data_IF_190960576443
#
_entry.id   IF_190960576443
#
_cell.length_a   1.000
_cell.length_b   1.000
_cell.length_c   1.000
_cell.angle_alpha   90.00
_cell.angle_beta   90.00
_cell.angle_gamma   90.00
#
_symmetry.space_group_name_H-M   'P 1'
#
loop_
_entity.id
_entity.type
_entity.pdbx_description
1 polymer ?
#
# COMPACT_ATOMS: atom_id res chain seq x y z
N UNK A 1 -59.89 -34.71 -76.66
CA UNK A 1 -59.86 -33.55 -76.34
C UNK A 1 -60.00 -33.46 -74.62
N UNK A 2 -58.59 -32.78 -74.19
CA UNK A 2 -58.57 -32.16 -72.73
C UNK A 2 -57.66 -31.44 -72.85
N UNK A 3 -58.26 -29.89 -72.46
CA UNK A 3 -56.67 -28.84 -72.61
C UNK A 3 -56.41 -28.78 -71.55
N UNK A 4 -55.00 -28.90 -71.52
CA UNK A 4 -53.89 -28.21 -70.70
C UNK A 4 -53.80 -27.26 -69.84
N UNK A 5 -54.54 -26.85 -69.13
CA UNK A 5 -55.00 -25.35 -68.32
C UNK A 5 -53.09 -24.88 -68.06
N UNK A 6 -52.99 -24.47 -68.39
CA UNK A 6 -51.74 -23.71 -68.08
C UNK A 6 -51.96 -22.67 -66.58
N UNK A 7 -51.42 -22.84 -65.81
CA UNK A 7 -51.35 -21.75 -64.79
C UNK A 7 -50.45 -20.99 -64.13
N UNK A 8 -50.95 -19.68 -63.94
CA UNK A 8 -49.74 -18.55 -63.75
C UNK A 8 -48.65 -19.36 -62.98
N UNK A 9 -47.03 -18.49 -63.12
CA UNK A 9 -46.21 -18.59 -62.10
C UNK A 9 -46.09 -17.77 -61.20
N UNK A 10 -46.17 -18.15 -59.97
CA UNK A 10 -46.12 -16.86 -59.02
C UNK A 10 -44.77 -17.13 -58.36
N UNK A 11 -43.92 -15.62 -58.65
CA UNK A 11 -42.82 -15.60 -57.87
C UNK A 11 -43.31 -15.37 -56.27
N UNK A 12 -43.08 -15.77 -55.40
CA UNK A 12 -43.09 -15.27 -54.33
C UNK A 12 -41.56 -14.72 -53.42
N UNK A 13 -41.04 -13.26 -53.56
CA UNK A 13 -40.42 -12.89 -52.59
C UNK A 13 -40.29 -13.67 -50.90
N UNK A 14 -39.34 -14.13 -50.91
CA UNK A 14 -38.72 -14.41 -49.31
C UNK A 14 -38.31 -12.84 -48.77
N UNK A 15 -39.09 -12.42 -47.90
CA UNK A 15 -38.46 -11.24 -47.11
C UNK A 15 -37.50 -11.68 -45.84
N UNK A 16 -36.16 -12.04 -46.36
CA UNK A 16 -34.88 -12.57 -45.39
C UNK A 16 -34.57 -11.27 -44.49
N UNK A 17 -35.18 -9.68 -44.67
CA UNK A 17 -35.41 -8.89 -43.60
C UNK A 17 -36.57 -8.33 -43.37
N UNK A 18 -37.59 -9.07 -43.46
CA UNK A 18 -38.78 -8.30 -42.28
C UNK A 18 -39.04 -9.27 -41.27
N UNK A 19 -38.41 -9.61 -40.31
CA UNK A 19 -38.81 -9.97 -39.04
C UNK A 19 -37.31 -11.02 -38.23
N UNK A 20 -36.93 -10.42 -37.27
CA UNK A 20 -36.68 -10.77 -36.09
C UNK A 20 -35.06 -11.10 -36.47
N UNK A 21 -33.56 -10.60 -37.30
CA UNK A 21 -32.59 -11.20 -36.85
C UNK A 21 -31.88 -9.60 -37.18
N UNK A 22 -32.77 -7.99 -37.08
CA UNK A 22 -31.57 -7.11 -37.31
C UNK A 22 -31.19 -6.84 -36.14
N UNK A 23 -29.70 -7.48 -35.69
CA UNK A 23 -28.97 -7.25 -34.76
C UNK A 23 -29.40 -6.03 -34.19
N UNK A 24 -29.67 -6.13 -33.06
CA UNK A 24 -29.83 -4.31 -32.28
C UNK A 24 -28.60 -3.76 -32.14
N UNK A 25 -28.34 -2.56 -32.76
CA UNK A 25 -26.87 -1.95 -32.68
C UNK A 25 -26.75 -1.92 -31.26
N UNK A 26 -25.17 -2.09 -31.31
CA UNK A 26 -24.46 -2.25 -29.76
C UNK A 26 -24.49 -0.85 -29.39
N UNK A 27 -24.67 -0.69 -28.04
CA UNK A 27 -24.36 0.60 -27.21
C UNK A 27 -23.49 1.52 -27.96
N UNK A 28 -22.25 1.12 -28.00
CA UNK A 28 -21.24 2.22 -28.90
C UNK A 28 -22.16 2.31 -30.43
N UNK A 29 -22.49 1.79 -31.38
CA UNK A 29 -23.16 2.09 -32.32
C UNK A 29 -24.40 3.09 -32.18
N UNK A 30 -25.11 2.78 -31.08
CA UNK A 30 -26.40 3.91 -30.97
C UNK A 30 -25.28 5.07 -29.92
N UNK A 31 -24.78 5.62 -30.10
CA UNK A 31 -23.53 6.74 -29.17
C UNK A 31 -23.23 7.17 -30.76
N UNK A 32 -22.51 5.94 -31.51
CA UNK A 32 -22.27 6.72 -32.74
C UNK A 32 -23.21 7.47 -33.49
N UNK A 33 -24.22 6.85 -33.80
CA UNK A 33 -25.18 7.64 -34.86
C UNK A 33 -25.90 8.52 -34.18
N UNK A 34 -25.90 8.55 -32.69
CA UNK A 34 -26.10 9.81 -32.24
C UNK A 34 -25.47 11.37 -32.40
N UNK A 35 -24.12 10.76 -32.32
CA UNK A 35 -23.02 11.89 -32.15
C UNK A 35 -22.99 12.99 -33.61
N UNK A 36 -24.02 12.61 -34.90
CA UNK A 36 -24.15 13.64 -35.82
C UNK A 36 -23.11 13.87 -36.68
N UNK A 37 -21.77 13.47 -36.09
CA UNK A 37 -20.81 13.27 -36.86
C UNK A 37 -20.33 12.05 -37.91
N UNK A 38 -20.04 11.69 -39.14
CA UNK A 38 -19.48 10.81 -39.76
C UNK A 38 -18.36 10.42 -39.19
N UNK A 39 -18.16 9.08 -38.84
CA UNK A 39 -16.76 8.98 -38.48
C UNK A 39 -15.96 8.62 -39.94
N UNK A 40 -14.69 8.66 -39.59
CA UNK A 40 -13.25 8.09 -40.95
C UNK A 40 -13.44 6.70 -40.46
N UNK A 41 -12.92 6.32 -41.81
CA UNK A 41 -12.21 4.61 -41.68
C UNK A 41 -11.51 4.35 -40.65
N UNK A 42 -10.34 5.46 -40.82
CA UNK A 42 -8.98 5.69 -39.82
C UNK A 42 -9.16 5.43 -38.14
N UNK A 43 -10.22 6.87 -37.94
CA UNK A 43 -11.08 7.00 -36.42
C UNK A 43 -11.59 5.70 -36.12
N UNK A 44 -12.30 4.63 -36.59
CA UNK A 44 -12.85 3.30 -36.43
C UNK A 44 -11.38 2.23 -36.44
N UNK A 45 -10.73 2.29 -37.23
CA UNK A 45 -9.33 1.76 -36.77
C UNK A 45 -8.75 1.68 -36.11
N UNK A 46 -8.18 3.16 -35.13
CA UNK A 46 -7.96 3.52 -34.15
C UNK A 46 -8.08 3.31 -32.84
N UNK A 47 -9.61 3.13 -33.05
CA UNK A 47 -10.59 2.75 -31.62
C UNK A 47 -10.66 1.22 -31.28
N UNK A 48 -10.66 0.77 -32.27
CA UNK A 48 -10.24 -0.58 -32.28
C UNK A 48 -9.03 -1.49 -31.84
N UNK A 49 -8.13 -0.45 -32.05
CA UNK A 49 -6.47 -0.87 -31.78
C UNK A 49 -6.02 -0.42 -30.75
N UNK A 50 -6.81 0.52 -29.68
CA UNK A 50 -7.05 1.13 -28.37
C UNK A 50 -7.48 -0.08 -27.87
N UNK A 51 -8.72 -0.02 -28.22
CA UNK A 51 -9.58 -1.27 -26.97
C UNK A 51 -8.75 -2.96 -27.06
N UNK A 52 -8.39 -3.22 -28.41
CA UNK A 52 -7.15 -4.51 -28.38
C UNK A 52 -6.27 -4.59 -27.14
N UNK A 53 -5.34 -3.08 -27.24
CA UNK A 53 -4.08 -2.72 -26.74
C UNK A 53 -4.43 -2.89 -25.04
N UNK A 54 -5.80 -2.21 -24.73
CA UNK A 54 -6.43 -2.08 -23.21
C UNK A 54 -6.67 -3.81 -22.24
N UNK A 55 -6.82 -4.62 -23.47
CA UNK A 55 -7.62 -5.69 -23.04
C UNK A 55 -6.12 -6.92 -22.92
N UNK A 56 -4.93 -6.47 -23.98
CA UNK A 56 -4.14 -7.32 -24.10
C UNK A 56 -3.17 -7.01 -23.02
N UNK A 57 -2.96 -5.34 -22.39
CA UNK A 57 -2.48 -4.90 -21.33
C UNK A 57 -2.81 -6.12 -19.60
N UNK A 58 -3.85 -6.11 -19.37
CA UNK A 58 -4.12 -6.46 -18.52
C UNK A 58 -4.54 -8.60 -18.61
N UNK A 59 -3.44 -9.32 -19.10
CA UNK A 59 -3.22 -10.41 -19.57
C UNK A 59 -1.69 -10.84 -19.37
N UNK A 60 -1.22 -9.75 -19.70
CA UNK A 60 0.21 -10.27 -20.03
C UNK A 60 1.38 -10.19 -18.89
N UNK A 61 1.31 -10.03 -17.76
CA UNK A 61 2.15 -10.35 -16.98
C UNK A 61 1.63 -11.60 -15.99
N UNK A 62 2.08 -12.52 -16.16
CA UNK A 62 2.65 -13.32 -15.11
C UNK A 62 3.29 -12.93 -14.09
N UNK A 63 2.55 -12.25 -13.21
CA UNK A 63 3.29 -11.66 -11.76
C UNK A 63 3.90 -13.05 -11.37
N UNK A 64 5.71 -12.76 -10.89
CA UNK A 64 6.04 -13.52 -10.06
C UNK A 64 5.36 -13.89 -8.62
N UNK A 65 5.25 -15.14 -8.38
CA UNK A 65 4.45 -15.16 -7.23
C UNK A 65 4.26 -14.10 -6.04
N UNK A 66 5.62 -13.70 -6.10
CA UNK A 66 5.21 -12.42 -5.17
C UNK A 66 4.40 -11.14 -5.20
N UNK A 67 4.40 -11.12 -6.91
CA UNK A 67 3.26 -9.77 -6.66
C UNK A 67 1.80 -10.43 -6.70
N UNK A 68 1.70 -11.30 -7.22
CA UNK A 68 0.73 -12.32 -6.66
C UNK A 68 -0.38 -12.34 -5.31
N UNK A 69 1.13 -12.08 -4.22
CA UNK A 69 0.56 -12.43 -2.98
C UNK A 69 0.51 -10.64 -2.62
N UNK A 70 1.27 -10.21 -3.16
CA UNK A 70 0.93 -8.78 -2.86
C UNK A 70 -0.52 -8.02 -3.61
N UNK A 71 -1.04 -8.42 -4.48
CA UNK A 71 -2.10 -8.66 -4.81
C UNK A 71 -3.58 -9.36 -3.88
N UNK A 72 -3.20 -10.41 -3.25
CA UNK A 72 -4.40 -10.75 -2.37
C UNK A 72 -3.94 -9.91 -0.90
N UNK A 73 -5.44 -9.34 -1.30
CA UNK A 73 -5.67 -8.22 -0.13
C UNK A 73 -6.09 -9.02 1.32
N UNK A 74 -6.80 -10.15 1.01
CA UNK A 74 -6.96 -11.46 1.98
C UNK A 74 -5.90 -11.97 2.97
N UNK A 75 -5.03 -12.49 2.21
CA UNK A 75 -4.19 -12.71 3.13
C UNK A 75 -3.33 -11.74 3.58
N UNK A 76 -2.87 -10.53 2.74
CA UNK A 76 -2.06 -9.71 3.40
C UNK A 76 -3.08 -9.02 4.77
N UNK A 77 -4.81 -9.14 4.76
CA UNK A 77 -5.19 -8.77 6.13
C UNK A 77 -4.97 -10.00 6.87
N UNK A 78 -5.14 -11.44 6.67
CA UNK A 78 -4.70 -12.31 7.37
C UNK A 78 -3.07 -12.34 8.35
N UNK A 79 -2.57 -11.71 7.45
CA UNK A 79 -0.68 -11.66 8.03
C UNK A 79 -0.70 -10.60 8.73
N UNK A 80 -1.16 -9.47 8.66
CA UNK A 80 -1.07 -8.24 9.53
C UNK A 80 -1.71 -8.46 10.64
N UNK A 81 -3.18 -9.06 11.01
CA UNK A 81 -3.96 -9.26 11.97
C UNK A 81 -4.00 -10.10 12.34
N UNK A 82 -3.50 -11.02 11.74
CA UNK A 82 -3.02 -12.58 12.82
C UNK A 82 -2.33 -12.50 13.80
N UNK A 83 -1.91 -11.73 14.99
CA UNK A 83 -1.40 -11.10 16.15
C UNK A 83 -2.68 -11.22 16.82
N UNK A 84 -3.83 -9.73 16.31
CA UNK A 84 -4.74 -10.22 16.51
C UNK A 84 -5.88 -11.45 16.84
N UNK A 85 -5.81 -11.71 16.11
CA UNK A 85 -6.38 -12.85 16.03
C UNK A 85 -6.27 -13.89 16.79
N UNK A 86 -4.63 -14.30 16.86
CA UNK A 86 -3.95 -15.05 18.27
C UNK A 86 -4.29 -14.82 19.25
N UNK A 87 -4.09 -13.47 19.28
CA UNK A 87 -4.47 -13.29 20.74
C UNK A 87 -5.94 -13.72 21.45
N UNK A 88 -6.74 -13.54 20.74
CA UNK A 88 -8.09 -13.92 20.25
C UNK A 88 -8.40 -15.48 20.70
N UNK A 89 -7.71 -16.36 19.72
CA UNK A 89 -7.15 -17.34 19.58
C UNK A 89 -7.26 -17.65 21.00
N UNK A 90 -5.85 -17.60 21.20
CA UNK A 90 -5.03 -18.17 22.67
C UNK A 90 -6.11 -17.38 24.18
N UNK A 91 -6.85 -16.60 24.00
CA UNK A 91 -8.42 -16.51 24.71
C UNK A 91 -8.91 -17.81 24.62
N UNK A 92 -9.44 -18.28 23.44
CA UNK A 92 -10.31 -19.57 23.35
C UNK A 92 -9.23 -20.45 23.64
N UNK A 93 -8.12 -20.72 23.64
CA UNK A 93 -7.21 -22.14 23.11
C UNK A 93 -7.21 -22.58 24.76
N UNK A 94 -7.55 -21.91 25.55
CA UNK A 94 -8.00 -22.74 26.82
C UNK A 94 -8.74 -23.91 26.73
N UNK A 95 -9.36 -23.93 25.62
CA UNK A 95 -10.73 -25.41 25.08
C UNK A 95 -10.12 -25.86 23.70
N UNK A 96 -9.07 -25.03 22.78
CA UNK A 96 -8.81 -25.71 21.64
C UNK A 96 -7.35 -25.94 20.68
N UNK A 97 -6.82 -26.96 20.22
CA UNK A 97 -5.60 -26.79 19.28
C UNK A 97 -5.83 -25.56 18.03
N UNK A 98 -4.58 -25.19 17.70
CA UNK A 98 -4.56 -24.18 16.89
C UNK A 98 -4.19 -23.62 15.60
N UNK A 99 -5.00 -25.52 14.67
CA UNK A 99 -5.33 -25.15 13.34
C UNK A 99 -7.03 -25.57 13.30
N UNK A 100 -7.38 -26.33 14.19
CA UNK A 100 -9.07 -25.58 14.10
C UNK A 100 -9.75 -24.77 14.29
N UNK A 101 -9.03 -23.79 14.70
CA UNK A 101 -9.21 -22.20 15.01
C UNK A 101 -9.02 -21.59 13.23
N UNK A 102 -8.02 -22.10 12.87
CA UNK A 102 -7.95 -21.40 11.43
C UNK A 102 -9.07 -21.84 10.68
N UNK A 103 -9.30 -23.42 10.20
CA UNK A 103 -10.62 -23.24 9.75
C UNK A 103 -11.78 -23.07 10.24
N UNK A 104 -12.45 -22.25 11.28
CA UNK A 104 -13.21 -22.05 12.07
C UNK A 104 -13.59 -20.80 11.99
N UNK A 105 -12.61 -19.69 11.78
CA UNK A 105 -12.69 -18.48 11.88
C UNK A 105 -12.15 -18.05 9.71
N UNK A 106 -12.12 -18.97 9.15
CA UNK A 106 -12.19 -18.55 7.97
C UNK A 106 -13.87 -18.55 7.71
N UNK A 107 -14.27 -19.37 8.17
CA UNK A 107 -16.20 -19.44 7.57
C UNK A 107 -17.20 -18.63 8.63
N UNK A 108 -16.62 -18.53 9.42
CA UNK A 108 -17.13 -17.09 10.59
C UNK A 108 -16.83 -16.33 11.18
N UNK A 109 -17.43 -14.88 10.64
CA UNK A 109 -17.36 -13.84 11.17
C UNK A 109 -16.64 -13.38 12.45
N UNK A 110 -15.17 -12.92 12.31
CA UNK A 110 -14.84 -12.08 13.86
C UNK A 110 -15.92 -11.75 14.01
N UNK A 111 -16.02 -11.94 15.64
CA UNK A 111 -17.16 -11.28 16.68
C UNK A 111 -16.56 -10.53 17.76
N UNK A 112 -17.32 -9.33 17.97
CA UNK A 112 -16.90 -8.84 19.77
C UNK A 112 -15.27 -7.99 19.69
N UNK A 113 -14.02 -8.05 20.41
CA UNK A 113 -13.08 -7.96 20.49
C UNK A 113 -12.19 -7.22 19.33
N UNK A 114 -12.15 -8.46 18.82
CA UNK A 114 -11.15 -8.91 17.60
C UNK A 114 -11.96 -8.14 16.03
N UNK A 115 -13.19 -7.96 15.98
CA UNK A 115 -13.68 -7.01 14.83
C UNK A 115 -13.26 -5.89 15.29
N UNK A 116 -13.96 -5.63 16.33
CA UNK A 116 -13.05 -4.29 16.31
C UNK A 116 -12.09 -3.81 15.87
N UNK A 117 -11.04 -3.95 16.64
CA UNK A 117 -9.36 -4.23 15.88
C UNK A 117 -8.88 -4.33 14.82
N UNK A 118 -9.65 -5.41 14.53
CA UNK A 118 -9.08 -5.71 13.14
C UNK A 118 -10.09 -4.15 11.91
N UNK A 119 -10.79 -4.13 12.25
CA UNK A 119 -12.00 -2.60 11.73
C UNK A 119 -10.62 -1.50 11.79
N UNK A 120 -10.60 -1.56 13.19
CA UNK A 120 -9.90 -0.78 13.62
C UNK A 120 -8.27 -0.23 12.54
N UNK A 121 -7.58 -1.79 12.67
CA UNK A 121 -6.49 -1.35 12.24
C UNK A 121 -6.28 -1.77 11.06
N UNK A 122 -7.22 -2.20 10.20
CA UNK A 122 -7.49 -2.07 8.50
C UNK A 122 -8.21 -0.05 8.11
N UNK A 123 -8.71 0.49 9.30
CA UNK A 123 -9.01 1.92 9.00
C UNK A 123 -7.77 2.52 9.01
N UNK A 124 -6.61 1.96 10.09
CA UNK A 124 -5.89 3.35 10.45
C UNK A 124 -4.46 2.57 9.26
N UNK A 125 -4.64 1.83 8.66
CA UNK A 125 -3.79 1.79 7.33
C UNK A 125 -4.34 1.97 6.43
N UNK A 126 -5.67 1.87 5.84
CA UNK A 126 -5.73 2.83 4.97
C UNK A 126 -6.09 4.06 4.55
N UNK A 127 -6.19 4.64 6.48
CA UNK A 127 -6.16 6.42 6.60
C UNK A 127 -4.86 6.96 7.09
N UNK A 128 -3.59 5.91 7.08
CA UNK A 128 -2.11 6.23 6.88
C UNK A 128 -1.69 6.73 5.63
N UNK A 129 -2.30 6.47 4.33
CA UNK A 129 -1.99 6.74 2.78
C UNK A 129 -1.91 8.44 2.93
N UNK A 130 -3.51 8.92 3.11
CA UNK A 130 -3.98 10.49 2.57
C UNK A 130 -3.87 10.90 3.86
N UNK A 131 -3.97 10.29 4.98
CA UNK A 131 -4.66 11.14 6.26
C UNK A 131 -3.41 12.16 6.93
N UNK A 132 -3.91 12.82 8.03
CA UNK A 132 -2.70 13.57 8.49
C UNK A 132 -2.07 12.92 9.64
N UNK A 133 -0.89 12.81 9.85
CA UNK A 133 0.24 11.87 10.52
C UNK A 133 -0.51 12.31 12.32
N UNK A 134 -0.63 13.60 12.56
CA UNK A 134 -0.40 14.19 13.91
C UNK A 134 -2.15 13.65 13.73
N UNK A 135 -3.31 13.62 13.33
CA UNK A 135 -4.12 13.03 13.63
C UNK A 135 -4.73 11.74 14.00
N UNK A 136 -3.68 11.17 12.85
CA UNK A 136 -3.85 9.53 12.78
C UNK A 136 -3.13 8.75 14.02
N UNK A 137 -2.22 9.06 14.46
CA UNK A 137 -1.23 8.84 15.78
C UNK A 137 -1.89 9.87 16.65
N UNK A 138 -2.79 10.02 17.34
CA UNK A 138 -3.82 10.49 18.31
C UNK A 138 -3.81 9.83 19.20
N UNK A 139 -2.77 9.54 20.51
CA UNK A 139 -2.81 8.62 21.46
C UNK A 139 -4.42 9.07 22.27
N UNK A 140 -4.74 8.16 23.41
CA UNK A 140 -5.72 8.41 24.68
C UNK A 140 -5.17 9.43 25.51
N UNK A 141 -6.10 10.42 25.92
CA UNK A 141 -5.98 11.53 27.24
C UNK A 141 -5.27 10.78 28.44
N UNK A 142 -4.37 10.69 28.99
CA UNK A 142 -4.41 9.75 30.27
C UNK A 142 -3.05 10.73 31.15
N UNK A 143 -3.28 10.36 32.43
CA UNK A 143 -2.24 10.96 32.64
C UNK A 143 -0.69 10.84 32.77
N UNK A 144 -0.11 12.06 32.96
CA UNK A 144 1.41 11.35 32.77
C UNK A 144 1.90 10.26 33.61
N UNK A 145 2.00 10.25 34.47
CA UNK A 145 2.59 9.58 35.62
C UNK A 145 1.99 7.71 35.57
N UNK A 146 0.65 7.46 34.76
CA UNK A 146 0.18 6.53 34.81
C UNK A 146 0.85 5.85 33.05
N UNK A 147 0.67 7.00 32.37
CA UNK A 147 1.59 6.67 30.74
C UNK A 147 2.87 6.11 31.05
N UNK A 148 3.81 7.12 31.61
CA UNK A 148 5.33 6.80 32.21
C UNK A 148 5.22 5.51 32.79
N UNK A 149 4.61 4.89 33.94
CA UNK A 149 4.34 3.81 34.17
C UNK A 149 4.53 2.14 33.04
N UNK A 150 3.31 2.71 32.32
CA UNK A 150 3.01 1.84 31.50
C UNK A 150 4.01 1.47 30.28
N UNK A 151 4.71 2.83 29.79
CA UNK A 151 5.77 2.48 29.14
C UNK A 151 6.85 1.73 29.56
N UNK A 152 7.05 2.22 31.04
CA UNK A 152 8.32 1.46 31.71
C UNK A 152 8.05 -0.06 32.03
N UNK A 153 6.90 0.11 32.39
CA UNK A 153 6.38 -1.66 32.35
C UNK A 153 6.29 -2.30 31.23
N UNK A 154 6.01 -1.82 29.89
CA UNK A 154 6.22 -2.29 28.21
C UNK A 154 7.35 -2.95 28.21
N UNK A 155 8.24 -1.56 28.11
CA UNK A 155 9.76 -1.82 27.99
C UNK A 155 10.35 -2.58 29.04
N UNK A 156 10.21 -3.12 30.17
CA UNK A 156 10.81 -4.02 30.89
C UNK A 156 10.17 -5.19 30.51
N UNK A 157 9.52 -5.56 30.28
CA UNK A 157 8.25 -6.52 29.24
C UNK A 157 9.08 -7.19 28.34
N UNK A 158 9.27 -5.84 27.26
CA UNK A 158 10.31 -6.34 26.27
C UNK A 158 11.79 -6.89 26.11
N UNK A 159 12.31 -6.08 27.09
CA UNK A 159 13.68 -6.35 27.44
C UNK A 159 14.43 -8.17 27.90
N UNK A 160 12.77 -8.17 28.67
CA UNK A 160 12.94 -9.60 29.33
C UNK A 160 12.19 -10.53 28.19
N UNK A 161 11.45 -10.04 27.46
CA UNK A 161 11.17 -11.23 26.35
C UNK A 161 12.85 -11.50 25.16
N UNK A 162 13.35 -10.43 24.77
CA UNK A 162 14.39 -10.32 24.09
C UNK A 162 16.10 -10.91 24.37
N UNK A 163 15.91 -10.86 25.97
CA UNK A 163 16.77 -11.69 26.60
C UNK A 163 16.34 -12.66 26.75
N UNK A 164 15.68 -13.43 27.34
CA UNK A 164 15.15 -14.96 27.29
C UNK A 164 15.15 -14.99 25.82
N UNK A 165 14.55 -14.87 24.68
CA UNK A 165 14.68 -15.23 23.28
C UNK A 165 16.52 -15.76 22.84
N UNK A 166 17.56 -14.76 23.40
CA UNK A 166 18.56 -14.24 22.74
C UNK A 166 19.75 -15.43 24.04
N UNK A 167 18.67 -15.74 25.17
CA UNK A 167 19.57 -16.63 25.92
C UNK A 167 19.00 -18.03 25.40
N UNK A 168 18.16 -18.17 24.90
CA UNK A 168 17.45 -19.63 24.35
C UNK A 168 18.22 -19.80 22.80
N UNK A 169 18.97 -18.59 22.08
CA UNK A 169 18.87 -18.73 20.84
C UNK A 169 17.74 -18.84 19.42
N UNK A 170 16.74 -18.15 20.30
CA UNK A 170 15.24 -17.85 19.17
C UNK A 170 15.82 -16.48 18.54
N UNK A 171 15.44 -16.66 17.10
CA UNK A 171 15.76 -15.43 15.90
C UNK A 171 14.21 -14.61 16.10
N UNK A 172 14.22 -13.76 16.60
CA UNK A 172 13.15 -12.80 16.55
C UNK A 172 12.89 -11.83 15.38
N UNK A 173 11.78 -11.39 14.96
CA UNK A 173 11.88 -10.38 13.99
C UNK A 173 12.54 -8.91 14.07
N UNK A 174 12.51 -7.98 12.90
CA UNK A 174 13.66 -7.26 13.42
C UNK A 174 12.89 -5.88 13.61
N UNK A 175 13.23 -4.75 14.25
CA UNK A 175 12.09 -3.50 14.53
C UNK A 175 13.10 -2.64 14.28
N UNK A 176 12.43 -1.35 13.88
CA UNK A 176 13.22 0.18 14.15
C UNK A 176 13.33 0.48 15.35
N UNK A 177 14.38 1.25 15.33
CA UNK A 177 15.24 2.12 16.29
C UNK A 177 14.24 2.68 17.20
N UNK A 178 13.71 2.77 18.36
CA UNK A 178 12.79 3.49 19.05
C UNK A 178 11.42 2.89 18.88
N UNK A 179 10.87 1.89 18.23
CA UNK A 179 9.98 1.42 18.47
C UNK A 179 9.83 0.33 18.94
N UNK A 180 8.56 0.51 20.24
CA UNK A 180 8.18 -0.86 20.77
C UNK A 180 8.50 -2.35 19.95
N UNK A 181 8.91 -3.34 20.22
CA UNK A 181 8.55 -4.59 19.61
C UNK A 181 6.89 -4.98 20.08
N UNK A 182 5.90 -5.41 19.40
CA UNK A 182 4.93 -6.21 19.42
C UNK A 182 5.21 -7.28 20.23
N UNK A 183 4.56 -7.74 21.37
CA UNK A 183 4.76 -9.12 22.04
C UNK A 183 3.08 -9.36 22.11
N UNK A 184 2.82 -10.87 22.35
CA UNK A 184 1.45 -11.37 22.70
C UNK A 184 1.09 -11.24 23.97
N UNK A 185 0.75 -9.71 24.34
CA UNK A 185 0.48 -9.79 25.79
C UNK A 185 -0.83 -8.92 26.19
N UNK A 186 -1.27 -8.46 24.61
CA UNK A 186 -2.43 -7.26 24.38
C UNK A 186 -3.92 -7.68 24.44
N UNK A 187 -4.21 -8.38 25.52
CA UNK A 187 -5.35 -8.39 25.75
C UNK A 187 -6.71 -7.66 26.35
N UNK A 188 -5.91 -6.33 26.51
CA UNK A 188 -6.77 -5.28 26.70
C UNK A 188 -7.83 -5.36 25.83
N UNK A 189 -9.25 -4.17 26.47
CA UNK A 189 -10.12 -3.84 24.76
C UNK A 189 -9.50 -2.78 23.75
N UNK A 190 -8.95 -1.73 24.55
CA UNK A 190 -8.07 -0.79 23.84
C UNK A 190 -6.47 -1.38 23.87
N UNK A 191 -5.83 -0.90 22.44
CA UNK A 191 -5.21 -1.41 22.01
C UNK A 191 -3.98 -0.66 22.40
N UNK A 192 -3.01 -0.92 23.28
CA UNK A 192 -1.60 -0.77 23.60
C UNK A 192 -1.18 0.61 22.90
N UNK A 193 -0.82 0.51 21.45
CA UNK A 193 -0.37 1.03 20.33
C UNK A 193 -1.71 2.54 20.62
N UNK A 194 -2.66 2.69 21.12
CA UNK A 194 -3.52 3.92 21.21
C UNK A 194 -3.25 4.34 22.53
N UNK A 195 -2.95 3.76 23.64
CA UNK A 195 -2.57 4.04 24.84
C UNK A 195 -1.18 4.89 25.22
N UNK A 196 -0.45 4.28 24.44
CA UNK A 196 1.49 4.34 24.89
C UNK A 196 1.85 4.64 23.62
N UNK A 197 1.39 4.54 21.96
CA UNK A 197 2.06 4.79 20.71
C UNK A 197 3.11 3.75 20.74
N UNK A 198 3.07 3.52 19.61
CA UNK A 198 3.98 2.18 18.62
C UNK A 198 5.91 2.25 19.25
N UNK A 199 6.19 3.13 20.05
CA UNK A 199 7.37 3.83 20.34
C UNK A 199 7.69 5.25 20.32
N UNK A 200 9.00 5.32 20.94
CA UNK A 200 9.68 6.87 20.91
C UNK A 200 10.22 7.16 19.51
N UNK A 201 9.50 7.76 18.77
CA UNK A 201 10.15 8.11 17.51
C UNK A 201 11.14 9.42 18.07
N UNK A 202 12.54 9.04 18.06
CA UNK A 202 13.08 10.11 17.97
C UNK A 202 13.59 10.70 16.36
N UNK A 203 12.83 12.09 15.66
CA UNK A 203 13.01 12.31 14.81
C UNK A 203 14.51 13.07 15.13
N UNK A 204 15.16 12.57 13.76
CA UNK A 204 16.74 12.77 14.01
C UNK A 204 16.43 14.57 13.65
N UNK A 205 16.98 14.85 14.61
CA UNK A 205 16.81 16.48 14.18
C UNK A 205 18.17 16.73 13.93
N UNK A 206 18.67 17.07 12.90
CA UNK A 206 20.08 17.41 12.63
C UNK A 206 21.31 18.04 13.62
N UNK A 207 22.34 17.34 13.29
CA UNK A 207 23.11 17.88 14.28
C UNK A 207 23.35 19.42 13.80
N UNK A 208 23.10 20.27 15.59
CA UNK A 208 23.42 21.39 15.09
C UNK A 208 25.10 22.01 15.02
N UNK A 209 25.49 22.66 13.51
CA UNK A 209 26.56 22.25 13.40
C UNK A 209 27.46 23.84 13.61
N UNK A 210 26.71 24.64 14.08
CA UNK A 210 27.68 26.31 14.81
C UNK A 210 27.20 26.54 13.56
N UNK A 211 27.88 28.22 13.74
CA UNK A 211 27.68 29.59 13.13
C UNK A 211 29.21 28.78 12.01
N UNK A 212 28.76 29.24 10.56
CA UNK A 212 29.76 29.11 9.71
C UNK A 212 30.57 30.10 9.49
N UNK A 213 32.13 29.82 9.98
CA UNK A 213 32.86 31.51 10.49
C UNK A 213 33.77 31.37 8.94
N UNK A 214 34.56 30.58 8.94
CA UNK A 214 35.64 30.77 7.58
C UNK A 214 35.19 30.47 6.47
N UNK A 215 34.93 31.59 5.23
CA UNK A 215 34.52 31.15 3.79
C UNK A 215 35.42 30.60 2.99
N UNK A 216 36.50 31.04 2.40
CA UNK A 216 37.76 30.42 2.00
C UNK A 216 38.46 29.61 2.56
N UNK A 217 38.46 28.28 1.43
CA UNK A 217 39.66 27.33 1.49
C UNK A 217 38.32 26.13 2.40
N UNK A 218 39.09 24.96 2.48
CA UNK A 218 38.80 23.87 3.34
C UNK A 218 39.37 23.99 4.86
N UNK A 219 38.82 23.14 5.69
CA UNK A 219 38.91 23.23 7.33
C UNK A 219 39.44 22.05 7.42
N UNK A 220 40.30 20.96 7.52
CA UNK A 220 40.74 19.73 6.99
C UNK A 220 41.44 19.77 8.64
N UNK A 221 41.99 18.54 9.14
CA UNK A 221 42.42 18.29 10.42
C UNK A 221 44.00 18.23 10.36
N UNK A 222 44.44 19.04 9.24
CA UNK A 222 45.74 19.48 8.85
C UNK A 222 46.01 20.97 8.88
N UNK A 223 44.53 21.20 9.40
CA UNK A 223 44.80 23.20 9.00
C UNK A 223 43.92 23.59 7.73
N UNK A 224 43.84 24.86 7.48
CA UNK A 224 43.32 25.22 6.61
C UNK A 224 44.52 25.58 5.28
N UNK A 225 43.32 24.62 4.13
CA UNK A 225 44.02 23.89 2.67
C UNK A 225 43.24 25.44 1.85
N UNK A 226 43.85 25.86 1.43
CA UNK A 226 43.52 26.84 0.28
C UNK A 226 43.99 26.89 -1.08
N UNK A 227 43.06 26.98 -1.79
CA UNK A 227 43.09 26.27 -3.49
C UNK A 227 44.15 27.49 -4.33
N UNK A 228 45.12 27.28 -5.30
CA UNK A 228 44.95 28.27 -5.95
C UNK A 228 44.79 29.28 -6.36
N UNK A 229 43.75 29.31 -6.68
CA UNK A 229 42.28 29.83 -7.42
C UNK A 229 42.15 31.08 -6.19
N UNK A 230 42.05 30.29 -5.12
CA UNK A 230 41.53 30.98 -4.08
C UNK A 230 42.70 32.22 -3.81
N UNK A 231 43.93 31.80 -3.92
CA UNK A 231 44.99 32.67 -3.68
C UNK A 231 44.99 33.37 -4.30
N UNK A 232 45.55 33.17 -6.11
CA UNK A 232 45.01 34.00 -7.42
C UNK A 232 43.89 35.21 -6.69
N UNK A 233 42.49 34.83 -6.62
CA UNK A 233 41.12 35.60 -6.45
C UNK A 233 41.37 36.50 -5.75
N UNK A 234 42.38 36.22 -4.27
CA UNK A 234 42.34 37.61 -3.29
C UNK A 234 43.55 38.14 -3.57
N UNK A 235 44.74 37.58 -3.97
CA UNK A 235 45.79 38.67 -4.34
C UNK A 235 45.65 39.31 -5.29
N UNK A 236 45.29 39.43 -6.70
CA UNK A 236 44.66 39.61 -7.57
C UNK A 236 45.94 39.24 -8.71
N UNK A 237 45.62 40.29 -9.93
CA UNK A 237 47.14 39.96 -10.91
C UNK A 237 48.19 40.62 -10.80
N UNK A 238 49.19 39.94 -10.29
CA UNK A 238 50.41 40.38 -9.76
C UNK A 238 51.30 41.15 -10.83
N UNK A 239 50.97 42.35 -11.15
CA UNK A 239 52.06 43.26 -11.82
C UNK A 239 53.35 42.72 -11.89
N UNK A 240 54.41 41.85 -12.33
CA UNK A 240 55.59 41.32 -12.74
C UNK A 240 56.12 42.87 -12.88
N UNK A 241 56.93 43.85 -11.39
CA UNK A 241 57.43 44.24 -11.66
C UNK A 241 59.08 43.82 -12.08
N UNK A 242 59.13 43.93 -13.51
CA UNK A 242 60.43 43.76 -14.58
C UNK A 242 61.28 44.18 -13.15
N UNK A 243 62.79 43.27 -12.93
CA UNK A 243 64.00 44.03 -12.30
C UNK A 243 64.83 44.40 -13.64
#
# INVERSE_FOLDING_TARGET
MSAAKMAPIVVKFEDKYSAATVAKPTAVEKKLRRSGKPLTLAELKKKKNEALQQQSAGKGKEGTSAEELKEDIDLQRLLNESHILKNLADERRNTASGAELTLRTLDDPVIGKARVRTLDARMEQLSSINGNKKKLIQLEKMPMKIRQGMIKAQKARILKHEQEAKESGIVMSINKKGQFRKIDNDKAFISKDKLIGRGHSHKGKSKDRGLKIQSVGRSTPNGLVLSANDIAKIQGPQTRRKR
#
